data_IF_448075146692
#
_entry.id   IF_448075146692
#
_cell.length_a   1.000
_cell.length_b   1.000
_cell.length_c   1.000
_cell.angle_alpha   90.00
_cell.angle_beta   90.00
_cell.angle_gamma   90.00
#
_symmetry.space_group_name_H-M   'P 1'
#
loop_
_entity.id
_entity.type
_entity.pdbx_description
1 polymer ?
#
# COMPACT_ATOMS: atom_id res chain seq x y z
N UNK A 1 8.18 -7.68 -11.15
CA UNK A 1 7.05 -6.98 -11.72
C UNK A 1 7.35 -5.50 -12.36
N UNK A 2 7.14 -5.23 -13.30
CA UNK A 2 7.47 -3.52 -13.55
C UNK A 2 6.72 -2.68 -13.02
N UNK A 3 7.04 -2.04 -11.97
CA UNK A 3 5.96 -0.87 -10.80
C UNK A 3 4.95 -0.14 -11.94
N UNK A 4 5.45 0.12 -13.14
CA UNK A 4 4.10 0.92 -14.44
C UNK A 4 3.53 -0.06 -15.05
N UNK A 5 4.16 -0.99 -15.30
CA UNK A 5 2.97 -2.49 -16.03
C UNK A 5 1.83 -2.81 -15.03
N UNK A 6 2.31 -2.68 -13.37
CA UNK A 6 1.19 -3.08 -12.34
C UNK A 6 0.40 -2.44 -11.86
N UNK A 7 0.58 -0.78 -12.35
CA UNK A 7 -0.10 0.43 -11.93
C UNK A 7 -1.07 0.71 -13.23
N UNK A 8 -1.21 0.33 -14.57
CA UNK A 8 -1.48 0.24 -15.70
C UNK A 8 -2.63 -0.75 -15.32
N UNK A 9 -2.23 -2.15 -15.28
CA UNK A 9 -3.21 -3.11 -15.50
C UNK A 9 -4.19 -2.65 -13.61
N UNK A 10 -3.48 -2.41 -12.77
CA UNK A 10 -4.51 -2.13 -11.46
C UNK A 10 -5.49 -0.90 -11.50
N UNK A 11 -5.36 -0.23 -12.53
CA UNK A 11 -6.33 1.16 -12.82
C UNK A 11 -7.33 0.66 -13.81
N UNK A 12 -6.96 -0.42 -14.58
CA UNK A 12 -7.89 -0.87 -15.82
C UNK A 12 -8.94 -2.01 -14.97
N UNK A 13 -8.31 -2.55 -13.76
CA UNK A 13 -9.45 -3.46 -12.71
C UNK A 13 -10.11 -2.52 -11.81
N UNK A 14 -9.25 -1.37 -11.48
CA UNK A 14 -10.12 -0.56 -10.64
C UNK A 14 -11.44 0.34 -11.25
N UNK A 15 -11.64 0.27 -12.26
CA UNK A 15 -12.83 0.84 -13.13
C UNK A 15 -13.68 -0.82 -13.15
N UNK A 16 -13.02 -1.53 -12.86
CA UNK A 16 -14.51 -2.76 -13.01
C UNK A 16 -15.07 -2.59 -11.67
N UNK A 17 -14.53 -2.12 -10.49
CA UNK A 17 -14.50 -1.75 -9.15
C UNK A 17 -15.48 -0.73 -9.11
N UNK A 18 -14.93 0.17 -9.48
CA UNK A 18 -15.92 1.57 -9.38
C UNK A 18 -16.12 1.96 -10.49
N UNK A 19 -17.23 1.50 -11.75
CA UNK A 19 -17.48 1.47 -12.85
C UNK A 19 -17.71 3.07 -13.36
N UNK A 20 -18.72 3.69 -12.35
CA UNK A 20 -19.04 4.85 -12.31
C UNK A 20 -17.87 6.41 -11.95
N UNK A 21 -16.60 5.80 -11.69
CA UNK A 21 -16.04 6.68 -11.00
C UNK A 21 -16.43 7.50 -10.07
N UNK A 22 -17.84 6.82 -9.37
CA UNK A 22 -18.35 7.74 -7.91
C UNK A 22 -17.46 7.72 -6.57
N UNK A 23 -16.28 7.56 -6.71
CA UNK A 23 -15.66 7.32 -5.09
C UNK A 23 -14.17 8.73 -5.53
N UNK A 24 -14.55 9.89 -4.30
CA UNK A 24 -13.66 10.86 -4.56
C UNK A 24 -12.42 10.57 -3.49
N UNK A 25 -11.63 11.08 -3.85
CA UNK A 25 -9.94 11.24 -3.35
C UNK A 25 -10.16 10.46 -1.85
N UNK A 26 -10.94 10.96 -1.14
CA UNK A 26 -11.72 10.49 0.47
C UNK A 26 -11.73 9.47 1.11
N UNK A 27 -12.73 8.53 0.10
CA UNK A 27 -12.98 7.53 0.57
C UNK A 27 -12.56 6.55 -0.45
N UNK A 28 -11.42 7.10 -1.44
CA UNK A 28 -10.37 6.38 -1.69
C UNK A 28 -9.13 6.05 -0.49
N UNK A 29 -8.87 7.15 0.06
CA UNK A 29 -7.99 6.83 1.48
C UNK A 29 -8.82 6.20 2.81
N UNK A 30 -10.17 6.60 2.76
CA UNK A 30 -10.64 5.90 3.56
C UNK A 30 -10.60 4.25 3.25
N UNK A 31 -10.92 3.33 2.67
CA UNK A 31 -10.19 2.28 1.67
C UNK A 31 -9.05 1.82 2.05
N UNK A 32 -7.79 3.24 2.11
CA UNK A 32 -6.79 2.26 2.17
C UNK A 32 -6.62 2.34 3.65
N UNK A 33 -6.86 3.62 4.83
CA UNK A 33 -7.17 3.56 5.88
C UNK A 33 -7.50 2.28 6.67
N UNK A 34 -8.70 1.49 6.07
CA UNK A 34 -9.41 0.47 6.41
C UNK A 34 -8.48 -0.66 6.14
N UNK A 35 -7.75 -1.06 5.50
CA UNK A 35 -6.57 -1.90 5.15
C UNK A 35 -5.77 -2.20 6.10
N UNK A 36 -4.96 -0.77 6.12
CA UNK A 36 -3.98 -0.24 7.15
C UNK A 36 -4.75 -0.77 8.55
N UNK A 37 -5.78 -0.67 9.15
CA UNK A 37 -6.52 -1.10 10.00
C UNK A 37 -6.72 -2.44 10.29
N UNK A 38 -6.68 -3.39 9.45
CA UNK A 38 -6.72 -4.51 9.45
C UNK A 38 -5.40 -5.09 9.73
N UNK A 39 -4.58 -4.35 8.88
CA UNK A 39 -2.66 -4.95 9.55
C UNK A 39 -2.52 -4.29 11.07
N UNK A 40 -3.15 -3.30 11.34
CA UNK A 40 -3.04 -3.48 12.78
C UNK A 40 -3.07 -4.20 13.77
N UNK A 41 -4.90 -4.53 13.10
CA UNK A 41 -5.44 -6.20 13.86
C UNK A 41 -4.92 -6.93 14.24
N UNK A 42 -3.47 -7.24 13.13
CA UNK A 42 -3.54 -8.84 13.36
C UNK A 42 -1.84 -8.69 14.58
N UNK A 43 -1.08 -6.98 14.01
CA UNK A 43 -0.08 -6.59 14.51
C UNK A 43 -0.39 -6.76 16.03
N UNK A 44 -1.67 -6.37 16.29
CA UNK A 44 -2.33 -6.03 17.82
C UNK A 44 -2.10 -7.94 18.16
N UNK A 45 -2.99 -8.72 17.61
CA UNK A 45 -2.56 -9.95 17.85
C UNK A 45 -1.55 -10.96 18.20
N UNK A 46 -0.64 -10.44 17.34
CA UNK A 46 0.63 -11.22 17.33
C UNK A 46 1.45 -10.75 18.70
N UNK A 47 1.20 -9.12 18.96
CA UNK A 47 1.67 -8.78 20.34
C UNK A 47 0.89 -9.37 21.56
N UNK A 48 -0.14 -9.59 21.48
CA UNK A 48 -1.18 -10.45 22.42
C UNK A 48 -0.39 -11.98 22.74
N UNK A 49 -0.20 -12.74 21.40
CA UNK A 49 0.39 -14.18 21.53
C UNK A 49 1.65 -14.17 22.48
N UNK A 50 2.99 -13.14 22.07
CA UNK A 50 3.60 -12.69 22.37
C UNK A 50 3.66 -13.00 23.56
N UNK A 51 2.96 -11.94 24.34
CA UNK A 51 2.29 -11.56 25.40
C UNK A 51 1.66 -12.37 26.37
N UNK A 52 1.50 -13.55 26.19
CA UNK A 52 0.66 -14.77 26.59
C UNK A 52 -0.85 -14.12 26.69
N UNK A 53 -1.40 -13.06 26.13
CA UNK A 53 -2.48 -12.11 26.63
C UNK A 53 -3.45 -13.02 25.59
N UNK A 54 -3.42 -13.80 25.08
CA UNK A 54 -5.20 -14.16 24.03
C UNK A 54 -6.15 -14.95 24.56
N UNK A 55 -7.02 -14.88 24.14
CA UNK A 55 -8.35 -15.09 24.19
C UNK A 55 -8.92 -16.30 23.60
N UNK A 56 -9.64 -16.83 24.42
CA UNK A 56 -10.00 -18.30 24.15
C UNK A 56 -10.94 -18.27 22.35
N UNK A 57 -10.66 -19.07 20.97
CA UNK A 57 -10.89 -18.50 20.33
C UNK A 57 -10.41 -17.44 19.25
N UNK A 58 -9.14 -16.95 19.52
CA UNK A 58 -8.34 -16.37 18.54
C UNK A 58 -7.17 -16.84 18.30
N UNK A 59 -7.28 -17.24 17.10
CA UNK A 59 -5.89 -17.61 16.05
C UNK A 59 -4.75 -17.37 16.92
N UNK A 60 -3.70 -17.77 17.20
CA UNK A 60 -2.72 -17.96 17.75
C UNK A 60 -1.54 -18.55 17.30
N UNK A 61 -1.49 -19.30 16.17
CA UNK A 61 -0.41 -19.34 15.03
C UNK A 61 0.22 -18.44 14.39
N UNK A 62 1.31 -18.10 14.81
CA UNK A 62 1.82 -17.06 14.58
C UNK A 62 2.23 -17.05 13.12
N UNK A 63 2.16 -18.15 12.01
CA UNK A 63 3.10 -18.35 10.55
C UNK A 63 1.13 -18.40 10.27
N UNK A 64 0.23 -18.57 10.85
CA UNK A 64 -1.11 -18.06 9.88
C UNK A 64 -1.27 -16.50 10.33
N UNK A 65 -1.22 -16.34 11.52
CA UNK A 65 -1.00 -14.01 11.66
C UNK A 65 -0.49 -13.51 10.59
N UNK A 66 0.85 -14.42 10.31
CA UNK A 66 1.77 -13.45 8.97
C UNK A 66 1.27 -13.59 8.13
N UNK A 67 0.91 -14.77 7.61
CA UNK A 67 -0.14 -15.10 6.24
C UNK A 67 -1.46 -13.96 6.27
N UNK A 68 -1.72 -14.00 7.14
CA UNK A 68 -2.92 -12.70 7.42
C UNK A 68 -2.28 -11.57 7.33
N UNK A 69 -1.01 -11.18 7.74
CA UNK A 69 -0.30 -9.77 7.74
C UNK A 69 -0.09 -9.30 6.54
N UNK A 70 0.77 -10.23 5.57
CA UNK A 70 0.78 -10.52 3.94
C UNK A 70 -0.24 -9.93 3.09
N UNK A 71 -1.59 -10.49 3.37
CA UNK A 71 -3.04 -9.85 2.69
C UNK A 71 -3.02 -9.00 2.66
N UNK A 72 -2.77 -8.24 4.22
CA UNK A 72 -3.40 -7.04 4.36
C UNK A 72 -1.98 -5.46 3.86
N UNK A 73 -1.31 -6.10 3.70
CA UNK A 73 -0.06 -5.56 3.11
C UNK A 73 -0.12 -5.06 1.93
N UNK A 74 -0.25 -6.83 1.06
CA UNK A 74 -0.66 -6.93 -0.41
C UNK A 74 -1.96 -5.50 -0.54
N UNK A 75 -3.45 -5.89 0.20
CA UNK A 75 -4.40 -5.43 -0.24
C UNK A 75 -4.20 -3.58 -0.28
N UNK A 76 -3.25 -3.54 0.98
CA UNK A 76 -3.09 -1.73 1.03
C UNK A 76 -2.34 -1.45 -0.02
N UNK A 77 -1.02 -2.15 -0.76
CA UNK A 77 -0.50 -1.70 -1.84
C UNK A 77 -1.16 -1.15 -3.36
N UNK A 78 -2.23 -2.73 -2.92
CA UNK A 78 -3.14 -2.10 -4.56
C UNK A 78 -4.28 -1.19 -3.96
N UNK A 79 -4.30 -0.81 -2.96
CA UNK A 79 -5.06 0.58 -2.81
C UNK A 79 -4.35 1.52 -2.92
N UNK A 80 -3.06 1.80 -2.31
CA UNK A 80 -2.61 2.68 -2.75
C UNK A 80 -2.05 3.12 -3.55
N UNK A 81 -1.75 2.10 -5.00
CA UNK A 81 -1.64 2.23 -5.92
C UNK A 81 -2.93 2.72 -7.18
N UNK A 82 -4.13 2.44 -6.32
CA UNK A 82 -5.59 3.59 -7.34
C UNK A 82 -5.43 4.43 -6.66
N UNK A 83 -5.22 5.24 -5.81
CA UNK A 83 -5.20 6.36 -5.08
C UNK A 83 -3.92 7.06 -6.24
N UNK A 84 -2.53 6.28 -6.33
CA UNK A 84 -2.12 7.28 -7.59
C UNK A 84 -2.22 7.17 -8.90
N UNK A 85 -3.11 6.34 -9.31
CA UNK A 85 -4.00 6.43 -10.10
C UNK A 85 -4.82 7.50 -10.38
N UNK A 86 -5.69 7.17 -9.31
CA UNK A 86 -6.56 8.72 -8.82
C UNK A 86 -6.28 9.61 -9.25
N UNK A 87 -4.85 9.69 -8.82
CA UNK A 87 -4.13 10.98 -9.20
C UNK A 87 -3.72 11.52 -10.36
N UNK A 88 -3.78 10.73 -10.96
CA UNK A 88 -3.01 10.24 -12.38
C UNK A 88 -1.33 10.55 -12.02
N UNK A 89 -1.26 10.39 -11.18
CA UNK A 89 0.56 10.56 -10.78
C UNK A 89 1.37 9.05 -11.12
N UNK A 90 2.13 8.87 -11.42
CA UNK A 90 3.25 7.81 -11.63
C UNK A 90 4.25 7.35 -10.34
N UNK A 91 3.23 6.28 -9.63
CA UNK A 91 3.81 6.03 -8.79
C UNK A 91 5.42 6.04 -8.56
N UNK A 92 6.04 5.24 -9.76
CA UNK A 92 6.81 5.20 -9.92
C UNK A 92 8.10 6.18 -9.64
N UNK A 93 7.86 7.16 -10.05
CA UNK A 93 8.29 8.93 -10.08
C UNK A 93 8.35 9.30 -8.47
N UNK A 94 7.00 9.65 -7.87
CA UNK A 94 6.78 9.66 -6.68
C UNK A 94 7.69 9.00 -5.84
N UNK A 95 7.62 7.83 -5.79
CA UNK A 95 8.95 7.15 -4.62
C UNK A 95 9.62 7.21 -4.93
N UNK A 96 10.54 7.06 -6.72
CA UNK A 96 11.73 7.83 -7.13
C UNK A 96 12.41 8.92 -6.14
N UNK A 97 11.20 10.02 -6.29
CA UNK A 97 11.71 11.57 -5.65
C UNK A 97 11.63 11.15 -4.33
N UNK A 98 10.66 10.79 -3.75
CA UNK A 98 10.73 10.36 -2.23
C UNK A 98 11.60 10.28 -1.66
N UNK A 99 12.00 8.99 -2.57
CA UNK A 99 13.23 7.93 -1.24
C UNK A 99 14.57 9.34 -2.03
N UNK A 100 14.53 9.98 -3.13
CA UNK A 100 16.01 10.57 -2.86
C UNK A 100 16.21 11.45 -2.21
N UNK A 101 15.01 12.57 -1.63
CA UNK A 101 14.87 13.43 -1.29
C UNK A 101 14.92 13.21 0.56
N UNK A 102 14.47 11.44 0.76
CA UNK A 102 15.26 11.18 2.22
C UNK A 102 16.80 10.73 2.11
N UNK A 103 16.81 10.19 0.81
CA UNK A 103 18.37 10.07 1.04
C UNK A 103 19.08 11.51 0.76
N UNK A 104 18.73 12.15 0.77
CA UNK A 104 19.37 13.70 0.44
C UNK A 104 19.75 14.55 2.28
N UNK A 105 18.20 14.24 2.67
CA UNK A 105 18.24 15.01 4.21
C UNK A 105 19.31 13.73 5.27
N UNK A 106 19.45 12.51 5.27
CA UNK A 106 19.89 12.12 5.66
C UNK A 106 21.53 11.69 5.16
N UNK A 107 22.47 11.95 4.34
CA UNK A 107 23.52 11.70 3.47
C UNK A 107 23.92 10.65 3.23
N UNK A 108 22.55 9.56 2.96
CA UNK A 108 22.51 8.74 2.29
C UNK A 108 23.47 8.42 0.83
N UNK A 109 23.97 7.78 0.36
CA UNK A 109 24.73 8.01 -1.34
C UNK A 109 23.94 7.11 -2.26
N UNK A 110 23.14 6.36 -1.57
CA UNK A 110 22.24 5.37 -2.70
C UNK A 110 20.96 6.74 -3.35
N UNK A 111 21.23 6.50 -4.64
CA UNK A 111 20.30 7.38 -5.54
C UNK A 111 19.31 6.24 -6.13
N UNK A 112 17.82 6.65 -6.31
CA UNK A 112 17.01 6.32 -8.19
C UNK A 112 17.12 7.07 -8.97
N UNK A 113 17.40 6.62 -10.11
CA UNK A 113 17.19 7.40 -11.35
C UNK A 113 15.97 7.18 -11.00
N UNK A 114 15.14 8.97 -11.64
CA UNK A 114 13.83 9.15 -11.48
C UNK A 114 13.50 9.09 -13.45
N UNK A 115 12.59 7.98 -13.70
CA UNK A 115 12.29 7.61 -14.91
C UNK A 115 11.66 8.89 -15.89
N UNK A 116 12.12 9.14 -16.96
CA UNK A 116 12.02 10.46 -18.07
C UNK A 116 10.59 10.86 -17.96
N UNK A 117 10.34 12.00 -18.96
CA UNK A 117 9.84 13.30 -18.56
C UNK A 117 8.31 13.26 -19.47
N UNK A 118 7.30 13.71 -18.54
CA UNK A 118 6.25 14.40 -18.45
C UNK A 118 5.11 14.01 -19.43
N UNK A 119 4.24 13.05 -18.76
CA UNK A 119 2.42 12.89 -19.01
C UNK A 119 2.17 11.93 -18.43
N UNK A 120 1.25 12.07 -17.61
CA UNK A 120 -0.05 12.86 -17.14
C UNK A 120 -0.28 13.67 -15.82
N UNK A 121 -0.64 14.38 -15.65
CA UNK A 121 -1.46 15.03 -14.78
C UNK A 121 -2.89 14.39 -14.45
#
# INVERSE_FOLDING_TARGET
>A
MEMRAFQELNAARGKTWNPNDSWDLNEWLIAVGAELGGAMAISRRMNRVKDGMWTRGEETNVVVLKGQMVERLAHLYILLDLVFSYLEVSKERAVARKFNAIGEAWDYPERMDIPGTDVRF
#
